data_IF_640672765187
#
_entry.id   IF_640672765187
#
_cell.length_a   1.000
_cell.length_b   1.000
_cell.length_c   1.000
_cell.angle_alpha   90.00
_cell.angle_beta   90.00
_cell.angle_gamma   90.00
#
_symmetry.space_group_name_H-M   'P 1'
#
loop_
_entity.id
_entity.type
_entity.pdbx_description
1 polymer ?
#
# COMPACT_ATOMS: atom_id res chain seq x y z
N UNK A 1 -28.27 39.78 58.25
CA UNK A 1 -28.31 38.20 58.16
C UNK A 1 -27.59 38.32 56.42
N UNK A 2 -26.37 38.29 56.63
CA UNK A 2 -26.50 37.16 55.51
C UNK A 2 -25.60 36.01 55.24
N UNK A 3 -26.37 35.18 54.81
CA UNK A 3 -26.04 33.75 54.75
C UNK A 3 -25.19 33.86 53.56
N UNK A 4 -23.78 33.80 53.56
CA UNK A 4 -22.90 32.79 52.82
C UNK A 4 -23.18 31.77 51.44
N UNK A 5 -23.31 32.39 50.20
CA UNK A 5 -23.33 31.75 48.92
C UNK A 5 -21.93 31.28 48.60
N UNK A 6 -21.17 30.69 49.78
CA UNK A 6 -19.49 30.44 49.57
C UNK A 6 -19.55 28.77 49.00
N UNK A 7 -20.74 27.99 49.48
CA UNK A 7 -20.47 26.70 49.13
C UNK A 7 -20.85 25.89 47.52
N UNK A 8 -21.56 26.73 47.13
CA UNK A 8 -21.83 26.16 45.95
C UNK A 8 -20.66 26.33 45.04
N UNK A 9 -20.25 27.35 44.88
CA UNK A 9 -19.16 27.66 43.68
C UNK A 9 -17.78 26.45 43.47
N UNK A 10 -17.88 25.72 44.78
CA UNK A 10 -16.90 24.83 45.15
C UNK A 10 -17.07 23.81 44.31
N UNK A 11 -18.20 23.46 44.55
CA UNK A 11 -18.94 22.08 44.01
C UNK A 11 -18.68 22.33 42.28
N UNK A 12 -19.25 23.64 41.90
CA UNK A 12 -19.16 24.21 40.55
C UNK A 12 -18.31 23.95 40.04
N UNK A 13 -17.04 24.14 40.42
CA UNK A 13 -15.39 23.96 39.68
C UNK A 13 -15.08 22.54 40.16
N UNK A 14 -15.39 21.82 40.85
CA UNK A 14 -14.92 20.48 40.76
C UNK A 14 -15.31 19.92 40.12
N UNK A 15 -16.73 19.47 39.52
CA UNK A 15 -17.72 18.98 38.75
C UNK A 15 -17.19 19.64 37.21
N UNK A 16 -17.29 20.77 37.49
CA UNK A 16 -15.93 21.13 35.81
C UNK A 16 -14.82 20.58 35.39
N UNK A 17 -14.33 20.60 36.67
CA UNK A 17 -12.62 19.93 36.43
C UNK A 17 -12.74 18.71 35.39
N UNK A 18 -13.74 17.85 36.83
CA UNK A 18 -14.00 16.30 36.59
C UNK A 18 -14.45 16.40 34.59
N UNK A 19 -15.29 17.23 34.26
CA UNK A 19 -15.94 16.77 32.93
C UNK A 19 -15.01 17.45 32.07
N UNK A 20 -13.46 18.09 32.65
CA UNK A 20 -12.89 18.89 31.24
C UNK A 20 -11.24 17.49 31.59
N UNK A 21 -11.83 16.63 32.54
CA UNK A 21 -10.65 16.00 32.51
C UNK A 21 -10.88 14.27 31.71
N UNK A 22 -12.39 14.12 31.64
CA UNK A 22 -13.05 13.26 31.08
C UNK A 22 -12.76 13.35 29.29
N UNK A 23 -13.25 14.42 29.17
CA UNK A 23 -13.02 15.20 27.69
C UNK A 23 -12.00 15.09 27.42
N UNK A 24 -10.76 15.48 28.06
CA UNK A 24 -9.17 14.72 27.65
C UNK A 24 -8.29 13.72 27.57
N UNK A 25 -9.28 12.72 28.34
CA UNK A 25 -8.86 11.05 28.54
C UNK A 25 -9.79 10.97 26.76
N UNK A 26 -11.29 11.13 26.66
CA UNK A 26 -11.67 10.87 25.65
C UNK A 26 -11.20 11.55 24.12
N UNK A 27 -10.39 12.47 24.38
CA UNK A 27 -9.42 13.13 23.29
C UNK A 27 -8.27 11.95 22.73
N UNK A 28 -7.35 11.93 24.13
CA UNK A 28 -6.38 11.32 23.97
C UNK A 28 -7.03 9.59 23.05
N UNK A 29 -7.78 9.24 23.42
CA UNK A 29 -8.45 7.90 23.57
C UNK A 29 -8.59 8.14 21.69
N UNK A 30 -9.71 9.09 21.22
CA UNK A 30 -9.50 9.26 20.20
C UNK A 30 -8.03 9.70 19.38
N UNK A 31 -7.11 10.45 19.59
CA UNK A 31 -6.13 10.31 18.76
C UNK A 31 -5.38 9.44 18.88
N UNK A 32 -5.65 8.59 19.70
CA UNK A 32 -4.32 6.80 19.58
C UNK A 32 -5.31 6.05 18.29
N UNK A 33 -6.65 6.33 18.34
CA UNK A 33 -7.33 5.39 17.44
C UNK A 33 -7.02 6.07 16.26
N UNK A 34 -6.54 7.30 15.82
CA UNK A 34 -6.18 7.70 14.70
C UNK A 34 -4.80 7.46 14.06
N UNK A 35 -3.61 7.49 14.74
CA UNK A 35 -2.79 6.76 14.87
C UNK A 35 -2.44 5.45 14.65
N UNK A 36 -3.30 4.41 14.93
CA UNK A 36 -3.64 3.39 14.80
C UNK A 36 -4.39 2.69 13.73
N UNK A 37 -5.25 3.80 13.16
CA UNK A 37 -5.61 3.62 11.57
C UNK A 37 -4.53 4.04 10.71
N UNK A 38 -3.76 5.17 10.84
CA UNK A 38 -2.44 5.56 9.82
C UNK A 38 -1.38 4.90 9.82
N UNK A 39 -0.78 3.73 10.97
CA UNK A 39 -0.28 2.98 11.23
C UNK A 39 -0.37 1.52 10.38
N UNK A 40 -1.66 1.34 10.70
CA UNK A 40 -1.88 -0.53 9.68
C UNK A 40 -2.20 0.03 8.25
N UNK A 41 -2.14 1.35 7.91
CA UNK A 41 -2.06 1.71 6.39
C UNK A 41 -1.05 1.28 5.66
N UNK A 42 0.42 1.42 6.88
CA UNK A 42 1.78 1.73 6.20
C UNK A 42 2.60 0.51 6.79
N UNK A 43 1.99 -0.45 7.86
CA UNK A 43 2.49 -1.34 8.20
C UNK A 43 2.52 -2.43 7.76
N UNK A 44 1.30 -2.70 6.73
CA UNK A 44 1.06 -3.41 5.78
C UNK A 44 1.51 -3.24 4.44
N UNK A 45 2.13 -2.36 3.85
CA UNK A 45 3.01 -1.77 3.22
C UNK A 45 4.28 -2.01 3.18
N UNK A 46 4.92 -2.83 4.26
CA UNK A 46 6.37 -3.08 4.05
C UNK A 46 6.27 -4.22 3.30
N UNK A 47 7.25 -4.39 2.28
CA UNK A 47 7.31 -5.74 1.42
C UNK A 47 7.52 -7.27 2.24
N UNK A 48 6.69 -7.59 2.26
CA UNK A 48 6.89 -8.75 2.85
C UNK A 48 7.84 -10.07 1.78
N UNK A 49 9.11 -10.01 2.64
CA UNK A 49 10.42 -10.42 1.72
C UNK A 49 10.27 -11.66 1.03
N UNK A 50 9.41 -11.80 0.41
CA UNK A 50 9.03 -12.89 -0.05
C UNK A 50 8.01 -12.54 -1.34
N UNK A 51 8.76 -11.98 -2.57
CA UNK A 51 8.09 -11.13 -3.85
C UNK A 51 8.11 -12.52 -4.60
N UNK A 52 6.89 -12.71 -4.70
CA UNK A 52 6.51 -13.43 -5.93
C UNK A 52 6.74 -13.15 -7.15
N UNK A 53 7.42 -14.00 -7.77
CA UNK A 53 7.65 -13.76 -9.67
C UNK A 53 6.67 -14.34 -10.30
N UNK A 54 5.86 -13.99 -11.56
CA UNK A 54 5.13 -14.62 -12.53
C UNK A 54 5.63 -15.38 -13.45
N UNK A 55 5.53 -16.88 -14.03
CA UNK A 55 6.20 -17.08 -14.89
C UNK A 55 5.49 -16.52 -16.54
N UNK A 56 6.21 -16.69 -17.42
CA UNK A 56 6.33 -16.55 -18.27
C UNK A 56 4.23 -16.49 -18.65
N UNK A 57 4.13 -17.95 -18.26
CA UNK A 57 2.17 -18.16 -18.57
C UNK A 57 1.04 -17.22 -18.34
N UNK A 58 1.56 -15.94 -17.84
CA UNK A 58 0.60 -14.65 -17.57
C UNK A 58 0.46 -14.11 -18.69
N UNK A 59 1.30 -14.52 -20.14
CA UNK A 59 1.57 -13.41 -21.44
C UNK A 59 0.71 -14.59 -21.98
N UNK A 60 -0.62 -16.12 -21.75
CA UNK A 60 -0.92 -16.70 -22.25
C UNK A 60 -2.45 -16.42 -21.61
N UNK A 61 -2.64 -14.93 -21.19
CA UNK A 61 -3.93 -14.99 -20.53
C UNK A 61 -4.42 -13.99 -22.05
N UNK A 62 -5.93 -13.56 -22.08
CA UNK A 62 -6.53 -12.92 -22.98
C UNK A 62 -6.87 -11.33 -21.71
N UNK A 63 -6.63 -11.31 -20.64
CA UNK A 63 -6.77 -10.39 -19.89
C UNK A 63 -5.71 -9.51 -19.95
N UNK A 64 -5.67 -8.14 -20.61
CA UNK A 64 -4.85 -6.87 -20.32
C UNK A 64 -4.10 -7.13 -18.96
N UNK A 65 -2.60 -7.23 -19.53
CA UNK A 65 -1.48 -7.26 -18.45
C UNK A 65 -0.59 -6.40 -18.69
N UNK A 66 -0.15 -5.40 -17.51
CA UNK A 66 0.57 -4.89 -16.68
C UNK A 66 2.32 -5.56 -16.61
N UNK A 67 3.24 -5.56 -17.34
CA UNK A 67 4.04 -6.46 -16.92
C UNK A 67 5.05 -5.76 -16.57
N UNK A 68 6.16 -5.89 -15.43
CA UNK A 68 7.50 -5.65 -15.04
C UNK A 68 8.02 -6.58 -15.47
N UNK A 69 9.27 -6.41 -16.12
CA UNK A 69 9.94 -7.53 -16.39
C UNK A 69 11.20 -6.50 -15.73
N UNK A 70 12.05 -7.59 -15.13
CA UNK A 70 13.08 -7.80 -13.35
C UNK A 70 14.40 -8.34 -14.00
N UNK A 71 15.27 -8.24 -13.86
CA UNK A 71 16.40 -8.47 -13.34
C UNK A 71 16.90 -8.50 -12.00
N UNK A 72 17.31 -9.61 -11.30
CA UNK A 72 18.50 -9.13 -10.33
C UNK A 72 19.36 -8.84 -9.55
N UNK A 73 20.00 -8.60 -10.90
CA UNK A 73 21.51 -8.06 -11.34
C UNK A 73 21.62 -6.56 -11.71
N UNK A 74 19.90 -6.16 -11.78
CA UNK A 74 19.71 -4.60 -12.02
C UNK A 74 19.56 -3.56 -10.43
N UNK A 75 20.21 -2.99 -10.32
CA UNK A 75 20.13 -2.25 -9.05
C UNK A 75 18.39 -1.56 -8.94
N UNK A 76 18.31 -0.93 -10.22
CA UNK A 76 17.72 0.37 -10.26
C UNK A 76 15.94 -0.65 -10.18
N UNK A 77 16.03 -1.82 -10.57
CA UNK A 77 15.01 -3.00 -10.33
C UNK A 77 14.75 -3.01 -8.80
N UNK A 78 15.69 -3.13 -8.19
CA UNK A 78 15.27 -3.65 -6.74
C UNK A 78 15.09 -2.18 -5.80
N UNK A 79 15.52 -1.24 -6.46
CA UNK A 79 14.51 -0.07 -5.90
C UNK A 79 12.68 0.17 -5.92
N UNK A 80 12.89 -0.02 -7.41
CA UNK A 80 11.62 0.07 -8.26
C UNK A 80 10.83 -1.21 -7.41
N UNK A 81 11.40 -2.32 -7.38
CA UNK A 81 10.43 -3.46 -7.25
C UNK A 81 9.66 -3.55 -6.49
N UNK A 82 9.78 -3.22 -4.81
CA UNK A 82 8.46 -2.94 -3.48
C UNK A 82 7.46 -2.17 -3.49
N UNK A 83 7.53 -1.24 -4.70
CA UNK A 83 6.60 0.13 -4.95
C UNK A 83 5.58 -0.78 -6.43
N UNK A 84 6.33 -1.60 -7.04
CA UNK A 84 5.12 -2.22 -8.02
C UNK A 84 4.66 -3.73 -7.66
N UNK A 85 5.09 -4.27 -6.33
CA UNK A 85 4.64 -5.46 -5.82
C UNK A 85 3.24 -4.66 -5.16
N UNK A 86 3.30 -3.42 -4.40
CA UNK A 86 2.81 -2.98 -3.70
C UNK A 86 0.88 -2.41 -4.42
N UNK A 87 1.94 -2.05 -6.08
CA UNK A 87 0.96 -1.96 -6.58
C UNK A 87 -0.13 -3.06 -7.39
N UNK A 88 0.67 -4.56 -7.32
CA UNK A 88 0.32 -5.83 -7.89
C UNK A 88 -0.61 -6.12 -6.93
N UNK A 89 -0.56 -6.06 -5.55
CA UNK A 89 -1.38 -6.32 -4.60
C UNK A 89 -2.70 -5.56 -4.47
N UNK A 90 -2.64 -4.69 -4.56
CA UNK A 90 -3.69 -3.51 -4.72
C UNK A 90 -5.00 -3.82 -5.68
N UNK A 91 -4.59 -4.40 -6.54
CA UNK A 91 -4.77 -4.35 -7.79
C UNK A 91 -5.02 -5.72 -8.37
N UNK A 92 -5.23 -7.10 -7.59
CA UNK A 92 -4.47 -8.37 -7.70
C UNK A 92 -6.08 -8.93 -8.14
N UNK A 93 -7.09 -8.58 -7.42
CA UNK A 93 -8.29 -9.03 -7.82
C UNK A 93 -9.30 -8.02 -8.89
N UNK A 94 -8.63 -7.20 -9.69
CA UNK A 94 -9.33 -6.36 -10.82
C UNK A 94 -9.24 -7.33 -12.20
N UNK A 95 -10.78 -7.45 -12.35
CA UNK A 95 -11.50 -8.41 -13.71
C UNK A 95 -11.14 -7.71 -14.79
N UNK A 96 -10.43 -6.65 -14.98
CA UNK A 96 -10.13 -5.97 -16.00
C UNK A 96 -9.11 -5.71 -16.85
N UNK A 97 -7.92 -6.06 -16.10
CA UNK A 97 -6.35 -6.16 -15.95
C UNK A 97 -5.97 -6.69 -14.80
N UNK A 98 -4.67 -6.90 -15.31
CA UNK A 98 -3.76 -7.95 -14.51
C UNK A 98 -2.51 -7.40 -14.08
N UNK A 99 -1.80 -7.54 -13.16
CA UNK A 99 -0.68 -6.94 -13.28
C UNK A 99 0.59 -7.62 -12.58
N UNK A 100 1.76 -8.19 -13.64
CA UNK A 100 2.32 -8.93 -13.44
C UNK A 100 4.04 -8.72 -13.31
N UNK A 101 4.95 -9.52 -12.48
CA UNK A 101 6.38 -9.30 -12.36
C UNK A 101 6.96 -10.73 -12.96
N UNK A 102 7.80 -10.39 -13.91
CA UNK A 102 8.17 -11.53 -14.70
C UNK A 102 9.85 -11.70 -14.51
N UNK A 103 11.06 -12.46 -13.39
CA UNK A 103 12.49 -12.40 -13.45
C UNK A 103 12.86 -13.12 -14.82
N UNK A 104 13.29 -12.06 -15.50
CA UNK A 104 13.78 -12.42 -17.18
C UNK A 104 15.52 -12.66 -17.01
N UNK A 105 16.30 -13.46 -15.63
CA UNK A 105 16.81 -14.16 -15.24
C UNK A 105 16.88 -15.96 -15.35
N UNK A 106 15.41 -15.96 -15.10
CA UNK A 106 14.82 -17.45 -15.34
C UNK A 106 13.39 -17.50 -16.63
N UNK A 107 13.34 -16.30 -17.08
CA UNK A 107 12.70 -16.58 -18.44
C UNK A 107 13.67 -15.63 -19.57
N UNK A 108 15.18 -16.66 -20.01
CA UNK A 108 15.68 -15.87 -20.77
C UNK A 108 15.21 -15.64 -22.13
N UNK A 109 14.35 -16.13 -22.58
CA UNK A 109 13.99 -16.87 -24.11
C UNK A 109 12.92 -15.36 -24.14
N UNK A 110 12.44 -14.32 -23.50
CA UNK A 110 11.77 -13.24 -23.45
C UNK A 110 12.37 -12.36 -24.33
N UNK A 111 13.40 -12.04 -24.68
CA UNK A 111 14.63 -10.96 -25.24
C UNK A 111 14.58 -9.46 -24.64
N UNK A 112 14.13 -9.58 -23.38
CA UNK A 112 14.10 -8.70 -22.59
C UNK A 112 15.24 -7.86 -22.60
N UNK A 113 16.60 -6.70 -22.83
CA UNK A 113 17.45 -6.99 -22.88
C UNK A 113 18.06 -5.33 -22.02
N UNK A 114 16.58 -4.59 -21.82
CA UNK A 114 17.31 -3.46 -20.71
C UNK A 114 16.03 -3.84 -19.49
N UNK A 115 16.50 -3.19 -18.43
CA UNK A 115 15.56 -3.01 -17.24
C UNK A 115 16.47 -1.60 -16.04
N UNK A 116 15.11 -1.88 -15.53
CA UNK A 116 13.38 -2.05 -15.64
C UNK A 116 12.61 -1.94 -16.88
N UNK A 117 11.79 -3.18 -17.75
CA UNK A 117 11.42 -2.25 -18.42
C UNK A 117 9.90 -2.79 -18.02
N UNK A 118 8.90 -1.72 -18.48
CA UNK A 118 7.37 -2.10 -18.31
C UNK A 118 7.02 -2.29 -19.36
N UNK A 119 6.20 -3.27 -19.92
CA UNK A 119 5.03 -3.67 -21.28
C UNK A 119 3.38 -3.49 -20.58
N UNK A 120 2.59 -2.59 -21.46
CA UNK A 120 1.30 -3.04 -21.11
C UNK A 120 1.12 -4.10 -22.81
N UNK A 121 0.19 -5.39 -22.17
CA UNK A 121 -0.01 -5.70 -22.90
C UNK A 121 -1.58 -5.83 -23.11
N UNK A 122 -2.44 -5.45 -24.31
CA UNK A 122 -3.72 -5.34 -24.77
C UNK A 122 -3.69 -6.74 -24.77
N UNK A 123 -3.37 -7.29 -25.79
CA UNK A 123 -3.57 -9.05 -26.37
C UNK A 123 -2.54 -9.69 -25.15
N UNK A 124 -2.17 -10.48 -24.30
CA UNK A 124 -0.99 -10.96 -23.99
C UNK A 124 -0.79 -11.89 -24.73
N UNK A 125 -1.74 -13.18 -24.95
CA UNK A 125 -1.98 -14.25 -26.33
C UNK A 125 -1.16 -13.87 -27.46
N UNK A 126 -1.26 -12.85 -28.06
CA UNK A 126 -1.22 -12.06 -29.20
C UNK A 126 0.00 -11.88 -29.18
N UNK A 127 0.58 -11.23 -27.93
CA UNK A 127 2.24 -10.40 -27.39
C UNK A 127 1.97 -9.25 -27.92
N UNK A 128 1.07 -8.50 -28.56
CA UNK A 128 0.42 -7.38 -28.87
C UNK A 128 0.90 -5.87 -27.47
N UNK A 129 1.88 -5.64 -27.32
CA UNK A 129 2.20 -4.54 -26.62
C UNK A 129 2.39 -3.37 -26.70
N UNK A 130 2.58 -2.58 -25.87
CA UNK A 130 2.96 -0.99 -25.68
C UNK A 130 4.22 -1.07 -24.89
N UNK A 131 5.83 -0.56 -24.52
CA UNK A 131 6.21 -0.03 -23.80
C UNK A 131 6.28 1.26 -22.99
N UNK A 132 5.81 0.98 -21.65
CA UNK A 132 5.75 2.17 -20.98
C UNK A 132 7.06 2.54 -20.28
N UNK A 133 7.71 1.91 -20.27
CA UNK A 133 9.13 2.21 -19.69
C UNK A 133 9.96 1.06 -20.07
N UNK A 134 11.41 1.65 -19.87
CA UNK A 134 12.68 0.88 -20.35
C UNK A 134 13.68 1.67 -20.13
#
# INVERSE_FOLDING_TARGET
MNVSNTSDNSNIYTVLLVVLGILVILIIIYLSQLNKLGQNTYENLTPKSNIQFDSESVLDSTVPTIVLFYSSKCSACNEFLPDYQMLREKYNDNPKYRIAIINCDENPNLGITKFPTIRHYTNPRQREYKTIYE
#
